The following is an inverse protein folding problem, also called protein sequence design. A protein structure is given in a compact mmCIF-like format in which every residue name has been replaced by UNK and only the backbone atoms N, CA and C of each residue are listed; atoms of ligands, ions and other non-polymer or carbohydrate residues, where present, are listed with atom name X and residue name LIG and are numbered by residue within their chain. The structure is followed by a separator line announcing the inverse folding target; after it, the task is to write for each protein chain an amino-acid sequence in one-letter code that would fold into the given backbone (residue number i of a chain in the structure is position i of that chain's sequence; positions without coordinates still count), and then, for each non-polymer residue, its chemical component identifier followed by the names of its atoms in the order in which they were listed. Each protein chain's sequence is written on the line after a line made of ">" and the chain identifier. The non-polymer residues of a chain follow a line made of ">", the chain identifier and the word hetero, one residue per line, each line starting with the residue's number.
data_IF_807776751924
#
_entry.id   IF_807776751924
#
_cell.length_a   1.000
_cell.length_b   1.000
_cell.length_c   1.000
_cell.angle_alpha   90.00
_cell.angle_beta   90.00
_cell.angle_gamma   90.00
#
_symmetry.space_group_name_H-M   'P 1'
#
loop_
_entity.id
_entity.type
_entity.pdbx_description
1 polymer ?
#
# COMPACT_ATOMS: atom_id res chain seq x y z
N UNK A 1 -20.81 50.98 -5.72
CA UNK A 1 -20.49 50.22 -6.99
C UNK A 1 -19.00 49.84 -6.98
N UNK A 2 -17.98 50.12 -5.88
CA UNK A 2 -17.42 49.55 -5.76
C UNK A 2 -16.95 48.33 -4.90
N UNK A 3 -17.77 48.81 -4.01
CA UNK A 3 -18.17 47.43 -2.89
C UNK A 3 -18.63 45.93 -3.37
N UNK A 4 -19.33 46.15 -4.36
CA UNK A 4 -19.84 44.92 -4.91
C UNK A 4 -18.77 44.13 -6.09
N UNK A 5 -18.22 44.86 -6.63
CA UNK A 5 -16.74 44.51 -7.14
C UNK A 5 -15.82 44.12 -6.35
N UNK A 6 -15.33 44.51 -4.90
CA UNK A 6 -14.62 43.90 -3.68
C UNK A 6 -14.89 42.58 -3.54
N UNK A 7 -16.25 42.58 -3.51
CA UNK A 7 -16.82 41.41 -2.82
C UNK A 7 -17.26 40.17 -3.98
N UNK A 8 -17.37 40.36 -5.07
CA UNK A 8 -17.23 39.52 -6.35
C UNK A 8 -15.55 38.79 -6.35
N UNK A 9 -14.86 39.93 -6.64
CA UNK A 9 -13.68 39.58 -6.70
C UNK A 9 -13.11 38.59 -4.87
N UNK A 10 -13.29 39.22 -4.12
CA UNK A 10 -12.82 38.17 -3.13
C UNK A 10 -13.66 36.63 -2.82
N UNK A 11 -14.78 36.78 -3.37
CA UNK A 11 -15.56 35.46 -3.44
C UNK A 11 -15.20 34.64 -4.16
N UNK A 12 -14.55 35.35 -5.49
CA UNK A 12 -14.01 34.87 -6.33
C UNK A 12 -12.70 33.97 -5.87
N UNK A 13 -11.49 34.65 -5.47
CA UNK A 13 -10.54 34.84 -4.91
C UNK A 13 -10.63 33.00 -3.95
N UNK A 14 -11.82 33.07 -3.38
CA UNK A 14 -11.69 32.66 -1.39
C UNK A 14 -12.01 31.04 -2.70
N UNK A 15 -13.04 31.15 -3.52
CA UNK A 15 -13.61 30.14 -4.23
C UNK A 15 -12.06 29.49 -5.14
N UNK A 16 -11.04 30.33 -5.55
CA UNK A 16 -10.50 29.49 -6.43
C UNK A 16 -9.64 28.27 -5.46
N UNK A 17 -9.06 29.28 -4.15
CA UNK A 17 -8.69 28.89 -3.40
C UNK A 17 -9.20 27.37 -2.14
N UNK A 18 -10.57 27.33 -2.74
CA UNK A 18 -11.16 26.03 -1.66
C UNK A 18 -11.07 24.99 -2.76
N UNK A 19 -10.92 24.44 -3.71
CA UNK A 19 -10.42 23.63 -4.70
C UNK A 19 -8.83 23.31 -4.67
N UNK A 20 -7.96 24.40 -3.89
CA UNK A 20 -6.71 24.25 -4.04
C UNK A 20 -6.30 22.99 -2.65
N UNK A 21 -6.21 21.72 -2.91
CA UNK A 21 -6.04 20.60 -1.64
C UNK A 21 -4.41 20.37 -1.60
N UNK A 22 -3.46 21.06 -1.21
CA UNK A 22 -2.18 20.37 -1.44
C UNK A 22 -1.93 18.90 -0.97
N UNK A 23 -3.03 18.23 -0.67
CA UNK A 23 -2.76 17.13 -0.55
C UNK A 23 -3.17 15.75 -1.35
N UNK A 24 -3.21 16.02 -2.66
CA UNK A 24 -3.25 14.96 -3.57
C UNK A 24 -1.45 13.55 -3.52
N UNK A 25 -1.46 12.80 -3.18
CA UNK A 25 -0.66 12.13 -3.17
C UNK A 25 0.17 12.47 -4.40
N UNK A 26 1.47 12.62 -4.52
CA UNK A 26 2.53 12.90 -5.59
C UNK A 26 2.53 11.24 -6.03
N UNK A 27 1.84 11.04 -7.57
CA UNK A 27 1.96 9.81 -8.54
C UNK A 27 3.10 9.37 -8.54
N UNK A 28 4.18 8.83 -7.37
CA UNK A 28 5.36 8.38 -7.04
C UNK A 28 4.80 7.57 -5.98
N UNK A 29 3.54 7.44 -5.09
CA UNK A 29 3.12 6.83 -3.81
C UNK A 29 1.92 6.13 -4.89
N UNK A 30 1.31 6.22 -5.88
CA UNK A 30 0.36 5.55 -6.65
C UNK A 30 0.45 4.13 -7.02
N UNK A 31 2.05 3.51 -6.61
CA UNK A 31 2.55 2.10 -7.08
C UNK A 31 2.11 1.05 -5.66
N UNK A 32 1.90 1.88 -5.05
CA UNK A 32 1.53 1.37 -3.34
C UNK A 32 -0.08 1.06 -2.61
N UNK A 33 -0.78 1.26 -3.54
CA UNK A 33 -2.65 1.19 -3.15
C UNK A 33 -3.40 0.85 -4.07
N UNK A 34 -3.09 -0.51 -4.71
CA UNK A 34 -3.54 -1.99 -4.19
C UNK A 34 -3.41 -2.10 -3.00
N UNK A 35 -4.41 -1.86 -2.22
CA UNK A 35 -4.25 -2.49 -0.59
C UNK A 35 -3.59 -3.09 -0.05
N UNK A 36 -2.55 -3.18 -0.10
CA UNK A 36 -1.51 -4.25 0.50
C UNK A 36 -1.79 -5.15 1.60
N UNK A 37 -2.34 -6.02 1.69
CA UNK A 37 -2.62 -6.98 2.88
C UNK A 37 -1.88 -7.73 2.16
N UNK A 38 -1.02 -7.87 3.25
CA UNK A 38 -0.42 -9.47 3.60
C UNK A 38 -1.29 -10.68 3.85
N UNK A 39 -2.60 -10.43 3.97
CA UNK A 39 -3.73 -11.83 4.88
C UNK A 39 -5.01 -11.43 3.97
N UNK A 40 -4.71 -10.97 2.09
CA UNK A 40 -6.31 -11.12 1.53
C UNK A 40 -6.30 -12.57 0.46
N UNK A 41 -4.90 -13.26 0.83
CA UNK A 41 -5.18 -14.41 -0.43
C UNK A 41 -4.60 -13.87 -1.37
N UNK A 42 -4.46 -12.70 -1.80
CA UNK A 42 -3.93 -12.06 -3.30
C UNK A 42 -2.77 -11.50 -3.56
N UNK A 43 -1.92 -12.13 -4.02
CA UNK A 43 -0.70 -11.93 -4.29
C UNK A 43 -0.62 -9.89 -4.69
N UNK A 44 -0.22 -8.80 -3.98
CA UNK A 44 -0.33 -7.49 -4.55
C UNK A 44 0.93 -6.34 -3.65
N UNK A 45 0.65 -5.57 -4.55
CA UNK A 45 1.48 -4.59 -4.05
C UNK A 45 3.18 -4.89 -4.62
N UNK A 46 3.85 -5.17 -3.27
CA UNK A 46 5.19 -5.87 -3.74
C UNK A 46 5.74 -6.90 -3.19
N UNK A 47 4.54 -7.96 -2.99
CA UNK A 47 4.64 -9.01 -2.48
C UNK A 47 5.32 -10.00 -3.80
N UNK A 48 6.33 -10.63 -3.05
CA UNK A 48 6.79 -12.13 -4.28
C UNK A 48 5.87 -13.33 -4.26
N UNK A 49 5.08 -13.58 -3.23
CA UNK A 49 3.94 -14.61 -3.38
C UNK A 49 2.57 -13.89 -2.73
N UNK A 50 1.51 -15.04 -2.56
CA UNK A 50 0.80 -14.49 -2.27
C UNK A 50 0.76 -14.13 -0.72
N UNK A 51 0.38 -13.24 -0.29
CA UNK A 51 0.61 -12.91 1.16
C UNK A 51 1.87 -12.47 1.69
N UNK A 52 3.13 -12.75 1.08
CA UNK A 52 4.03 -12.46 1.83
C UNK A 52 5.67 -12.12 0.90
N UNK A 53 6.38 -11.46 1.31
CA UNK A 53 7.50 -11.03 0.90
C UNK A 53 7.44 -9.76 0.22
N UNK A 54 8.80 -9.10 -0.32
CA UNK A 54 8.73 -7.38 -0.39
C UNK A 54 8.20 -6.58 1.09
N UNK A 55 6.97 -5.99 0.89
CA UNK A 55 6.95 -5.35 2.43
C UNK A 55 6.55 -6.17 3.15
N UNK A 56 5.97 -7.53 2.86
CA UNK A 56 5.43 -8.12 3.54
C UNK A 56 6.22 -9.48 4.20
N UNK A 57 5.61 -10.25 5.37
CA UNK A 57 6.56 -11.05 5.95
C UNK A 57 7.53 -11.85 4.69
N UNK A 58 8.76 -12.50 5.14
CA UNK A 58 9.80 -13.48 3.91
C UNK A 58 8.85 -14.62 3.78
N UNK A 59 8.10 -15.07 2.07
CA UNK A 59 7.77 -16.23 1.96
C UNK A 59 8.80 -17.31 2.31
N UNK A 60 7.90 -18.80 2.43
CA UNK A 60 8.66 -19.46 3.26
C UNK A 60 9.79 -20.75 2.32
N UNK A 61 10.80 -20.54 3.00
CA UNK A 61 11.88 -21.17 2.14
C UNK A 61 12.59 -22.83 1.98
N UNK A 62 11.03 -23.17 1.79
CA UNK A 62 10.74 -25.17 2.03
C UNK A 62 11.83 -26.01 1.35
N UNK A 63 12.98 -26.05 1.22
CA UNK A 63 14.02 -26.52 0.72
C UNK A 63 15.53 -25.82 0.72
N UNK A 64 15.54 -24.92 2.11
CA UNK A 64 16.86 -24.08 2.34
C UNK A 64 17.75 -24.59 3.21
N UNK A 65 17.03 -26.26 3.97
CA UNK A 65 17.75 -26.89 4.75
C UNK A 65 17.85 -26.11 5.94
N UNK A 66 17.18 -25.46 6.27
CA UNK A 66 16.95 -24.69 8.14
C UNK A 66 15.47 -24.76 8.65
N UNK A 67 15.25 -24.55 9.63
CA UNK A 67 14.13 -24.61 10.15
C UNK A 67 13.89 -23.23 10.46
N UNK A 68 12.82 -22.77 9.32
CA UNK A 68 12.15 -21.25 9.30
C UNK A 68 10.87 -20.76 9.04
N UNK A 69 10.57 -19.48 9.07
CA UNK A 69 9.45 -18.99 8.51
C UNK A 69 7.84 -19.62 8.60
N UNK A 70 7.79 -20.25 9.91
CA UNK A 70 7.00 -20.98 10.25
C UNK A 70 6.50 -22.56 10.13
N UNK A 71 7.58 -23.37 9.99
CA UNK A 71 8.05 -24.60 9.31
C UNK A 71 7.83 -25.82 10.48
N UNK A 72 7.73 -26.61 10.58
CA UNK A 72 7.48 -27.82 11.89
C UNK A 72 8.70 -28.30 11.94
N UNK A 73 9.03 -29.11 10.74
CA UNK A 73 10.25 -29.67 10.23
C UNK A 73 11.49 -28.66 9.28
N UNK A 74 12.43 -28.70 9.45
CA UNK A 74 13.49 -28.43 8.12
C UNK A 74 12.95 -28.56 6.88
N UNK A 75 12.27 -27.51 5.99
CA UNK A 75 11.70 -27.77 4.96
C UNK A 75 10.09 -28.48 4.58
N UNK A 76 9.62 -28.48 5.68
CA UNK A 76 8.49 -29.47 6.01
C UNK A 76 7.33 -28.95 6.74
N UNK A 77 6.33 -28.73 6.37
CA UNK A 77 5.33 -28.57 7.53
C UNK A 77 4.89 -26.98 7.73
N UNK A 78 3.82 -26.68 8.10
CA UNK A 78 3.68 -25.11 8.29
C UNK A 78 3.03 -24.71 7.00
N UNK A 79 3.35 -23.21 6.43
CA UNK A 79 3.63 -23.43 5.30
C UNK A 79 4.00 -23.57 4.03
N UNK A 80 4.59 -25.04 4.55
CA UNK A 80 6.02 -25.62 3.45
C UNK A 80 4.47 -27.11 3.40
N UNK A 81 5.17 -28.13 2.47
CA UNK A 81 4.65 -29.37 2.54
C UNK A 81 4.72 -29.97 3.39
N UNK A 82 3.29 -31.20 4.34
CA UNK A 82 3.75 -31.63 5.09
C UNK A 82 4.58 -32.88 4.69
N UNK A 83 5.09 -32.80 6.56
CA UNK A 83 5.76 -33.86 6.98
C UNK A 83 4.85 -35.01 6.82
#
# INVERSE_FOLDING_TARGET
>A
MIYIRTVVVFLFLVSLSACYQPDSPSLEEVQGIVEQSCQDGVQSGTETGVDCGGSCPPCATCSDGILNQGEIFIDCGGPCPPC
#
